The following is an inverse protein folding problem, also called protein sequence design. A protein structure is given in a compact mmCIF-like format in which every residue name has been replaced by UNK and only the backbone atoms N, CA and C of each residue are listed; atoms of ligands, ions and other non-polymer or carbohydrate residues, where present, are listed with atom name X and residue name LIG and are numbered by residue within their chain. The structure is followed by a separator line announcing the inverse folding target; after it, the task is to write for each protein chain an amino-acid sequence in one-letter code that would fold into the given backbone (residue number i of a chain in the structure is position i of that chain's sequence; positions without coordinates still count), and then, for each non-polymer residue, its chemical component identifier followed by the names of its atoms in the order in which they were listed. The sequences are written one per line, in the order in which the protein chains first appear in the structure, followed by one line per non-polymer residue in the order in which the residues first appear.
data_IF_814999013224
#
_entry.id   IF_814999013224
#
_cell.length_a   1.000
_cell.length_b   1.000
_cell.length_c   1.000
_cell.angle_alpha   90.00
_cell.angle_beta   90.00
_cell.angle_gamma   90.00
#
_symmetry.space_group_name_H-M   'P 1'
#
loop_
_entity.id
_entity.type
_entity.pdbx_description
1 polymer ?
#
# COMPACT_ATOMS: atom_id res chain seq x y z
N UNK A 1 18.90 -1.93 -67.42
CA UNK A 1 19.19 -2.20 -66.76
C UNK A 1 18.05 -3.95 -65.93
N UNK A 2 17.64 -4.53 -66.59
CA UNK A 2 18.00 -5.90 -67.09
C UNK A 2 18.07 -6.46 -65.72
N UNK A 3 17.24 -7.65 -65.45
CA UNK A 3 17.07 -8.79 -65.38
C UNK A 3 16.24 -9.28 -63.84
N UNK A 4 15.33 -10.25 -63.81
CA UNK A 4 14.54 -11.73 -64.13
C UNK A 4 15.62 -12.60 -63.61
N UNK A 5 14.80 -13.19 -62.63
CA UNK A 5 14.43 -14.66 -61.99
C UNK A 5 15.77 -15.89 -61.31
N UNK A 6 15.64 -15.91 -60.41
CA UNK A 6 15.65 -17.76 -60.44
C UNK A 6 16.42 -18.29 -59.64
N UNK A 7 16.38 -19.72 -59.01
CA UNK A 7 16.78 -21.19 -59.17
C UNK A 7 18.15 -21.19 -58.15
N UNK A 8 17.90 -22.09 -57.35
CA UNK A 8 18.22 -24.10 -56.89
C UNK A 8 17.90 -23.89 -55.48
N UNK A 9 16.85 -25.49 -55.92
CA UNK A 9 16.85 -26.24 -55.02
C UNK A 9 17.89 -26.81 -53.80
N UNK A 10 17.24 -27.54 -52.95
CA UNK A 10 17.59 -28.77 -52.35
C UNK A 10 19.37 -29.03 -51.98
N UNK A 11 19.66 -29.56 -50.44
CA UNK A 11 19.64 -30.72 -49.91
C UNK A 11 19.21 -31.47 -48.99
N UNK A 12 18.37 -32.61 -49.04
CA UNK A 12 18.03 -32.55 -47.46
C UNK A 12 19.17 -33.50 -46.86
N UNK A 13 19.12 -33.71 -45.58
CA UNK A 13 19.24 -34.46 -44.86
C UNK A 13 18.47 -35.39 -43.73
N UNK A 14 17.70 -36.33 -43.78
CA UNK A 14 17.42 -36.92 -42.74
C UNK A 14 18.19 -37.22 -41.58
N UNK A 15 17.78 -37.22 -40.38
CA UNK A 15 18.07 -38.21 -39.44
C UNK A 15 16.99 -37.78 -38.39
N UNK A 16 16.43 -39.09 -37.99
CA UNK A 16 15.55 -40.04 -37.27
C UNK A 16 15.63 -40.07 -35.99
N UNK A 17 15.72 -38.99 -34.90
CA UNK A 17 15.35 -39.33 -33.32
C UNK A 17 14.55 -39.13 -32.68
N UNK A 18 13.76 -40.58 -32.63
CA UNK A 18 12.64 -40.84 -31.36
C UNK A 18 13.11 -40.40 -29.68
N UNK A 19 12.14 -39.55 -29.02
CA UNK A 19 11.98 -39.91 -27.60
C UNK A 19 10.43 -38.40 -27.74
N UNK A 20 9.12 -38.92 -27.77
CA UNK A 20 7.95 -38.83 -27.56
C UNK A 20 8.41 -39.01 -25.87
N UNK A 21 8.55 -37.96 -24.87
CA UNK A 21 8.04 -38.39 -23.31
C UNK A 21 7.35 -36.40 -22.62
N UNK A 22 6.24 -36.45 -22.74
CA UNK A 22 5.93 -34.57 -23.11
C UNK A 22 5.96 -34.79 -21.05
N UNK A 23 6.07 -33.38 -20.54
CA UNK A 23 5.90 -33.09 -19.55
C UNK A 23 4.91 -32.03 -19.47
N UNK A 24 4.04 -32.35 -18.66
CA UNK A 24 2.64 -31.39 -18.96
C UNK A 24 3.13 -30.08 -18.11
N UNK A 25 2.61 -29.08 -18.86
CA UNK A 25 1.73 -27.66 -18.75
C UNK A 25 2.73 -26.36 -18.01
N UNK A 26 2.53 -25.51 -18.77
CA UNK A 26 2.23 -24.65 -18.54
C UNK A 26 3.80 -23.54 -18.60
N UNK A 27 3.72 -22.70 -19.53
CA UNK A 27 4.55 -21.46 -18.91
C UNK A 27 4.06 -20.45 -18.15
N UNK A 28 5.25 -19.60 -17.67
CA UNK A 28 5.38 -18.54 -17.41
C UNK A 28 6.60 -18.30 -16.78
N UNK A 29 7.83 -17.78 -17.02
CA UNK A 29 8.37 -16.71 -17.01
C UNK A 29 8.82 -16.63 -15.71
N UNK A 30 10.08 -17.21 -14.99
CA UNK A 30 10.68 -16.29 -13.69
C UNK A 30 10.64 -15.46 -13.91
N UNK A 31 10.19 -14.48 -12.84
CA UNK A 31 9.85 -13.45 -12.83
C UNK A 31 11.18 -13.24 -11.84
N UNK A 32 12.32 -12.75 -12.08
CA UNK A 32 13.79 -12.12 -11.57
C UNK A 32 13.51 -11.79 -9.99
N UNK A 33 13.75 -12.63 -8.88
CA UNK A 33 13.43 -11.64 -7.96
C UNK A 33 14.86 -10.95 -7.64
N UNK A 34 14.28 -9.50 -7.92
CA UNK A 34 14.88 -8.26 -7.75
C UNK A 34 14.66 -8.02 -5.92
N UNK A 35 16.59 -8.12 -5.95
CA UNK A 35 17.12 -8.17 -4.79
C UNK A 35 16.22 -6.84 -3.82
N UNK A 36 15.92 -7.02 -2.89
CA UNK A 36 16.07 -5.92 -1.67
C UNK A 36 15.38 -4.68 -1.59
N UNK A 37 14.44 -4.48 -2.69
CA UNK A 37 14.09 -2.85 -2.17
C UNK A 37 12.17 -3.11 -2.09
N UNK A 38 11.48 -3.74 -0.95
CA UNK A 38 10.21 -3.76 0.17
C UNK A 38 10.94 -3.06 1.51
N UNK A 39 10.00 -2.24 1.95
CA UNK A 39 9.94 -1.50 3.21
C UNK A 39 10.53 -0.85 4.35
N UNK A 40 11.60 -0.17 3.64
CA UNK A 40 12.33 1.09 4.23
C UNK A 40 11.82 2.06 3.47
N UNK A 41 11.51 2.40 2.43
CA UNK A 41 11.22 2.99 1.25
C UNK A 41 9.87 4.02 1.47
N UNK A 42 9.77 4.64 2.45
CA UNK A 42 8.52 5.85 2.47
C UNK A 42 9.13 6.57 4.03
N UNK A 43 9.80 6.04 4.78
CA UNK A 43 9.62 6.61 6.19
C UNK A 43 11.00 7.75 5.67
N UNK A 44 12.58 6.94 5.47
CA UNK A 44 13.70 7.89 5.37
C UNK A 44 12.95 9.36 4.14
N UNK A 45 12.01 8.71 3.29
CA UNK A 45 11.67 10.01 2.31
C UNK A 45 10.56 10.74 3.16
N UNK A 46 9.73 10.60 4.31
CA UNK A 46 8.95 11.46 4.43
C UNK A 46 10.07 12.36 6.17
N UNK A 47 11.10 11.18 6.51
CA UNK A 47 12.07 11.89 7.33
C UNK A 47 12.70 13.29 6.72
N UNK A 48 12.97 13.59 5.70
CA UNK A 48 13.81 13.87 4.92
C UNK A 48 13.06 15.29 4.82
N UNK A 49 11.59 14.92 4.18
CA UNK A 49 10.86 16.07 3.95
C UNK A 49 10.37 16.64 4.90
N UNK A 50 10.12 16.27 6.26
CA UNK A 50 10.01 16.75 7.31
C UNK A 50 11.38 17.51 8.31
N UNK A 51 12.63 17.24 8.15
CA UNK A 51 13.65 17.77 8.46
C UNK A 51 13.80 19.45 7.30
N UNK A 52 13.57 19.27 6.27
CA UNK A 52 13.54 20.33 5.32
C UNK A 52 12.32 21.70 5.24
N UNK A 53 11.07 20.69 5.67
CA UNK A 53 9.71 21.30 5.84
C UNK A 53 8.97 22.14 6.91
N UNK A 54 8.29 22.65 7.11
CA UNK A 54 7.53 23.41 8.58
C UNK A 54 6.61 21.98 9.04
N UNK A 55 6.12 22.09 10.26
CA UNK A 55 5.14 21.23 10.91
C UNK A 55 3.39 21.22 9.87
N UNK A 56 3.73 22.35 9.07
CA UNK A 56 2.25 22.49 8.39
C UNK A 56 2.60 21.61 6.61
N UNK A 57 3.42 21.05 6.42
CA UNK A 57 4.09 20.81 5.35
C UNK A 57 3.18 19.09 5.48
N UNK A 58 2.35 19.20 3.93
CA UNK A 58 1.34 18.08 3.64
C UNK A 58 2.27 17.02 2.68
N UNK A 59 3.06 15.73 3.76
CA UNK A 59 2.99 15.06 3.19
C UNK A 59 2.95 14.47 1.93
N UNK A 60 1.58 13.81 2.37
CA UNK A 60 0.52 12.83 2.14
C UNK A 60 -1.23 12.96 2.20
N UNK A 61 -1.71 12.86 0.94
CA UNK A 61 -3.28 12.59 0.66
C UNK A 61 -3.63 11.69 0.93
N UNK A 62 -4.55 11.29 1.49
CA UNK A 62 -5.85 9.91 2.18
C UNK A 62 -7.02 10.10 1.46
N UNK A 63 -7.69 9.31 0.57
CA UNK A 63 -8.68 9.57 0.40
C UNK A 63 -9.91 8.45 0.59
N UNK A 64 -11.26 8.99 0.76
CA UNK A 64 -12.44 8.59 1.21
C UNK A 64 -13.73 9.11 0.11
N UNK A 65 -13.89 8.55 -1.21
CA UNK A 65 -14.69 9.22 -2.18
C UNK A 65 -13.69 10.75 -2.97
N UNK A 66 -15.07 11.40 -3.11
CA UNK A 66 -14.48 13.14 -3.02
C UNK A 66 -13.71 13.53 -2.13
N UNK A 67 -13.71 13.26 -0.89
CA UNK A 67 -13.43 13.88 0.24
C UNK A 67 -11.70 13.37 0.41
N UNK A 68 -10.68 14.19 1.08
CA UNK A 68 -9.69 13.95 1.52
C UNK A 68 -8.99 14.06 3.03
N UNK A 69 -8.24 13.55 3.12
CA UNK A 69 -7.31 13.76 4.52
C UNK A 69 -6.11 13.96 4.20
N UNK A 70 -5.85 15.45 5.22
CA UNK A 70 -4.21 15.11 4.75
C UNK A 70 -3.54 14.89 5.92
N UNK A 71 -1.95 13.99 5.58
CA UNK A 71 -1.20 13.68 6.52
C UNK A 71 0.01 15.16 6.56
N UNK A 72 0.27 16.03 7.87
CA UNK A 72 1.06 16.78 7.83
C UNK A 72 2.40 15.91 8.57
N UNK A 73 3.75 16.93 8.27
CA UNK A 73 4.76 16.54 9.10
C UNK A 73 4.56 16.64 10.63
N UNK A 74 3.93 17.86 11.23
CA UNK A 74 3.20 17.61 12.37
C UNK A 74 4.33 18.03 13.76
N UNK A 75 4.25 17.17 14.83
CA UNK A 75 4.89 18.01 15.85
C UNK A 75 4.77 16.28 16.83
N UNK A 76 5.40 16.02 17.64
CA UNK A 76 5.68 15.00 18.58
C UNK A 76 3.99 15.22 19.19
N UNK A 77 3.54 15.82 19.05
CA UNK A 77 1.95 15.48 19.40
C UNK A 77 1.09 15.39 18.43
N UNK A 78 0.94 15.57 17.61
CA UNK A 78 -0.28 15.51 15.85
C UNK A 78 0.88 14.47 14.88
N UNK A 79 0.48 14.49 13.63
CA UNK A 79 0.86 14.09 12.60
C UNK A 79 1.71 13.36 12.30
N UNK A 80 2.72 13.31 11.66
CA UNK A 80 3.47 12.15 11.26
C UNK A 80 4.28 12.04 12.28
N UNK A 81 4.97 12.60 12.32
CA UNK A 81 6.36 13.19 13.39
C UNK A 81 5.58 11.97 14.84
N UNK A 82 4.50 12.37 15.35
CA UNK A 82 3.98 11.75 16.23
C UNK A 82 3.88 10.28 16.10
N UNK A 83 2.76 9.97 15.14
CA UNK A 83 2.54 8.10 14.61
C UNK A 83 4.25 7.85 14.64
N UNK A 84 5.02 8.56 13.84
CA UNK A 84 6.22 7.43 13.57
C UNK A 84 7.16 7.54 15.32
N UNK A 85 7.03 8.44 16.03
CA UNK A 85 7.69 8.40 17.34
C UNK A 85 6.72 7.84 18.03
N UNK A 86 5.14 7.86 18.69
CA UNK A 86 4.94 6.53 19.17
C UNK A 86 4.67 5.25 18.75
N UNK A 87 4.21 5.01 17.67
CA UNK A 87 3.31 4.29 16.80
C UNK A 87 4.46 3.42 16.35
N UNK A 88 5.47 3.76 15.50
CA UNK A 88 6.27 3.29 14.20
C UNK A 88 6.00 3.97 13.36
N UNK A 89 7.00 4.01 12.06
CA UNK A 89 5.99 4.66 10.70
C UNK A 89 6.94 3.55 9.78
N UNK A 90 5.99 2.47 8.74
CA UNK A 90 6.05 1.52 7.82
C UNK A 90 5.16 1.70 6.66
N UNK A 91 5.61 0.71 5.42
CA UNK A 91 4.44 0.94 4.46
C UNK A 91 2.96 0.05 4.73
N UNK A 92 3.20 -1.23 5.83
CA UNK A 92 2.02 -1.42 6.91
C UNK A 92 1.52 -0.47 7.33
N UNK A 93 1.97 0.52 8.13
CA UNK A 93 1.48 1.44 8.64
C UNK A 93 0.44 2.19 7.94
N UNK A 94 1.38 3.07 6.65
CA UNK A 94 0.53 3.31 5.75
C UNK A 94 -0.40 2.95 5.17
N UNK A 95 -0.25 1.99 4.56
CA UNK A 95 -1.69 1.10 4.10
C UNK A 95 -2.83 0.63 5.04
N UNK A 96 -2.61 0.91 6.42
CA UNK A 96 -3.56 0.37 7.57
C UNK A 96 -4.31 1.88 7.40
N UNK A 97 -3.44 2.54 7.44
CA UNK A 97 -4.11 4.24 7.45
C UNK A 97 -4.81 4.69 6.44
N UNK A 98 -4.52 4.06 4.99
CA UNK A 98 -5.17 4.10 3.31
C UNK A 98 -6.57 3.70 3.59
N UNK A 99 -6.56 1.85 4.26
CA UNK A 99 -7.84 1.19 4.12
C UNK A 99 -8.17 1.50 5.35
N UNK A 100 -8.16 2.41 6.65
CA UNK A 100 -9.04 3.05 7.37
C UNK A 100 -9.67 3.97 7.10
N UNK A 101 -9.12 4.93 6.36
CA UNK A 101 -10.07 6.29 5.87
C UNK A 101 -10.42 5.97 4.76
N UNK A 102 -10.15 5.12 3.68
CA UNK A 102 -10.84 4.61 2.41
C UNK A 102 -12.28 3.42 2.56
N UNK A 103 -12.24 2.39 3.53
CA UNK A 103 -13.67 1.65 3.68
C UNK A 103 -13.77 1.38 5.11
N UNK A 104 -13.01 2.46 5.91
CA UNK A 104 -13.19 1.68 7.90
C UNK A 104 -14.54 2.79 8.00
N UNK A 105 -14.64 1.97 8.77
CA UNK A 105 -16.03 2.76 9.75
C UNK A 105 -15.93 3.75 10.98
N UNK A 106 -16.52 4.63 10.81
CA UNK A 106 -16.79 5.86 12.17
C UNK A 106 -16.44 5.52 13.41
N UNK A 107 -15.47 5.98 13.81
CA UNK A 107 -15.26 5.22 15.06
C UNK A 107 -15.30 5.95 16.40
N UNK A 108 -16.25 7.33 16.00
CA UNK A 108 -17.24 7.61 17.34
C UNK A 108 -16.14 8.99 17.87
N UNK A 109 -14.79 8.88 17.30
CA UNK A 109 -13.68 9.65 17.97
C UNK A 109 -13.06 10.52 16.83
N UNK A 110 -13.92 10.69 16.23
CA UNK A 110 -13.69 11.84 15.07
C UNK A 110 -12.51 11.29 13.93
N UNK A 111 -12.54 9.86 13.84
CA UNK A 111 -12.03 9.54 12.68
C UNK A 111 -12.69 7.72 12.30
N UNK A 112 -11.58 7.13 11.91
CA UNK A 112 -12.31 5.94 11.29
C UNK A 112 -11.32 4.71 11.56
N UNK A 113 -12.08 3.69 11.68
CA UNK A 113 -11.29 2.16 12.07
C UNK A 113 -11.46 0.72 11.07
N UNK A 114 -10.52 -0.13 10.98
CA UNK A 114 -11.50 -1.04 10.63
C UNK A 114 -11.22 -2.26 12.01
N UNK A 115 -11.86 -3.16 11.56
CA UNK A 115 -12.37 -4.33 12.50
C UNK A 115 -12.23 -5.93 12.17
N UNK A 116 -11.75 -6.79 12.87
CA UNK A 116 -11.88 -7.83 12.58
C UNK A 116 -13.94 -8.78 12.27
N UNK A 117 -14.01 -9.29 11.01
CA UNK A 117 -15.14 -9.69 11.19
C UNK A 117 -15.15 -10.94 11.49
N UNK A 118 -15.87 -10.74 12.94
CA UNK A 118 -16.28 -11.49 13.51
C UNK A 118 -17.08 -10.96 15.04
N UNK A 119 -17.72 -11.98 15.55
CA UNK A 119 -18.71 -11.57 16.47
C UNK A 119 -18.61 -11.46 18.18
N UNK A 120 -18.22 -10.84 19.09
CA UNK A 120 -18.30 -9.27 18.64
C UNK A 120 -17.25 -8.76 17.91
N UNK A 121 -17.77 -7.78 17.05
CA UNK A 121 -16.40 -7.33 15.90
C UNK A 121 -15.03 -6.69 16.89
N UNK A 122 -14.33 -6.53 16.70
CA UNK A 122 -12.83 -6.01 17.29
C UNK A 122 -12.31 -5.24 16.78
N UNK A 123 -11.78 -4.28 17.07
CA UNK A 123 -11.28 -2.84 16.13
C UNK A 123 -9.83 -3.25 16.19
N UNK A 124 -9.19 -3.19 14.84
CA UNK A 124 -7.56 -3.86 14.86
C UNK A 124 -6.67 -2.03 14.64
N UNK A 125 -7.55 -1.50 14.24
CA UNK A 125 -6.57 -0.20 13.57
C UNK A 125 -7.48 0.87 13.85
N UNK A 126 -6.81 2.00 14.40
CA UNK A 126 -7.90 3.35 14.73
C UNK A 126 -6.86 4.39 13.52
N UNK A 127 -7.61 5.55 13.15
CA UNK A 127 -7.20 7.00 12.83
C UNK A 127 -8.19 7.53 13.47
N UNK A 128 -7.53 8.99 14.03
CA UNK A 128 -8.26 9.96 14.66
C UNK A 128 -8.02 11.53 13.84
N UNK A 129 -8.91 12.19 13.37
CA UNK A 129 -8.71 13.21 12.14
C UNK A 129 -8.67 14.83 13.17
N UNK A 130 -8.29 15.41 13.17
CA UNK A 130 -8.45 16.47 13.40
C UNK A 130 -7.36 17.32 13.91
N UNK A 131 -6.75 18.49 13.74
CA UNK A 131 -4.97 18.15 14.45
C UNK A 131 -5.05 20.21 14.63
N UNK A 132 -4.56 20.75 15.35
CA UNK A 132 -4.40 22.42 14.99
C UNK A 132 -4.54 22.97 13.75
N UNK A 133 -3.52 22.29 12.60
CA UNK A 133 -3.12 22.63 11.74
C UNK A 133 -4.62 22.53 10.47
N UNK A 134 -5.63 22.11 11.01
CA UNK A 134 -6.55 21.51 9.85
C UNK A 134 -7.59 20.29 10.85
N UNK A 135 -8.68 20.88 10.67
CA UNK A 135 -10.14 19.71 10.45
C UNK A 135 -10.26 18.47 9.97
N UNK A 136 -9.74 18.19 8.53
CA UNK A 136 -9.04 16.72 7.73
C UNK A 136 -8.02 16.71 7.89
N UNK A 137 -7.39 16.61 8.60
CA UNK A 137 -5.64 16.05 9.14
C UNK A 137 -5.56 15.51 9.87
N UNK A 138 -5.21 14.44 9.97
CA UNK A 138 -4.85 13.23 10.48
C UNK A 138 -3.84 13.44 11.45
N UNK A 139 -4.72 12.98 12.72
CA UNK A 139 -4.06 13.70 14.22
C UNK A 139 -3.30 12.93 14.60
N UNK A 140 -3.63 11.11 14.78
CA UNK A 140 -2.69 9.96 14.61
C UNK A 140 -3.41 8.58 14.43
N UNK A 141 -2.88 7.83 14.20
CA UNK A 141 -3.00 6.40 13.43
C UNK A 141 -1.92 5.16 14.02
N UNK A 142 -3.00 4.26 14.85
CA UNK A 142 -2.44 3.17 16.16
C UNK A 142 -3.36 1.89 15.43
N UNK A 143 -2.49 0.94 16.38
CA UNK A 143 -2.87 -0.67 16.30
C UNK A 143 -3.85 -0.38 17.42
N UNK A 144 -5.23 -1.24 17.35
CA UNK A 144 -6.15 -1.25 18.36
C UNK A 144 -6.17 -2.57 18.80
N UNK A 145 -6.14 -3.07 20.24
CA UNK A 145 -7.60 -4.81 20.02
C UNK A 145 -8.27 -4.43 21.33
N UNK A 146 -9.68 -3.90 21.18
CA UNK A 146 -10.56 -3.17 21.85
C UNK A 146 -11.84 -4.00 20.85
N UNK A 147 -12.93 -4.70 21.96
CA UNK A 147 -14.39 -4.31 20.87
C UNK A 147 -15.28 -3.05 20.84
N UNK A 148 -15.34 -3.26 19.24
CA UNK A 148 -15.95 -2.06 18.85
C UNK A 148 -16.63 -1.37 20.07
N UNK A 149 -16.73 0.42 19.78
CA UNK A 149 -17.65 0.77 20.20
C UNK A 149 -19.07 0.85 19.95
N UNK A 150 -19.51 1.27 21.17
CA UNK A 150 -20.94 0.82 20.98
C UNK A 150 -21.79 1.53 19.64
N UNK A 151 -22.60 1.36 19.22
CA UNK A 151 -23.06 1.82 17.74
C UNK A 151 -22.45 1.21 16.77
N UNK A 152 -21.01 1.11 16.25
CA UNK A 152 -20.44 0.52 15.41
C UNK A 152 -20.31 -1.01 15.27
N UNK A 153 -21.09 -1.62 16.34
CA UNK A 153 -20.87 -3.28 16.53
C UNK A 153 -22.41 -3.99 16.30
N UNK A 154 -22.91 -3.88 14.77
CA UNK A 154 -23.71 -5.21 14.39
C UNK A 154 -23.22 -6.31 14.14
N UNK A 155 -23.28 -7.21 14.32
CA UNK A 155 -23.49 -8.92 13.87
C UNK A 155 -24.42 -8.31 12.92
#
# INVERSE_FOLDING_TARGET
MFHKTSVKTALSATAVISALLIPAAGSASAASHASGQSVTARADSFDAKCRSHSRTYILKKYYRGPQFFTLRCGTRAWGWKHIKARHGWNSTRDRKIDAAIWSGDPNGRGGYSTYLNQCPRVEKFRTIIGTPAGTNDLLTAYKVDQSAVAGAARC
#
